data_IF_836939231940
#
_entry.id   IF_836939231940
#
_cell.length_a   1.000
_cell.length_b   1.000
_cell.length_c   1.000
_cell.angle_alpha   90.00
_cell.angle_beta   90.00
_cell.angle_gamma   90.00
#
_symmetry.space_group_name_H-M   'P 1'
#
loop_
_entity.id
_entity.type
_entity.pdbx_description
1 polymer ?
#
# COMPACT_ATOMS: atom_id res chain seq x y z
N UNK A 1 -9.69 37.69 15.45
CA UNK A 1 -8.64 39.46 15.32
C UNK A 1 -7.53 38.98 14.24
N UNK A 2 -7.66 39.47 13.16
CA UNK A 2 -6.77 39.66 12.41
C UNK A 2 -6.32 40.77 12.30
N UNK A 3 -4.93 41.20 12.03
CA UNK A 3 -5.00 42.45 10.65
C UNK A 3 -3.43 41.53 10.48
N UNK A 4 -3.33 41.22 9.12
CA UNK A 4 -3.00 42.00 7.48
C UNK A 4 -1.13 41.88 7.51
N UNK A 5 -0.50 41.27 6.65
CA UNK A 5 0.46 41.58 5.85
C UNK A 5 1.22 42.71 6.06
N UNK A 6 2.45 42.42 5.31
CA UNK A 6 3.32 42.91 4.80
C UNK A 6 4.79 42.43 4.13
N UNK A 7 5.16 41.62 3.02
CA UNK A 7 6.14 42.12 2.46
C UNK A 7 7.74 42.04 2.76
N UNK A 8 8.52 40.98 1.94
CA UNK A 8 9.96 40.98 1.33
C UNK A 8 9.95 39.52 0.48
N UNK A 9 9.47 39.66 -0.93
CA UNK A 9 10.79 40.85 -1.64
C UNK A 9 11.83 40.15 -2.02
N UNK A 10 12.72 39.55 -1.81
CA UNK A 10 13.90 39.53 -2.78
C UNK A 10 13.71 38.67 -3.34
N UNK A 11 13.99 38.57 -4.87
CA UNK A 11 15.55 38.35 -6.01
C UNK A 11 15.41 36.64 -6.41
N UNK A 12 14.13 36.49 -7.21
CA UNK A 12 14.63 36.05 -8.82
C UNK A 12 15.91 36.01 -9.31
N UNK A 13 17.17 35.54 -9.36
CA UNK A 13 17.94 35.55 -9.89
C UNK A 13 18.70 34.12 -10.75
N UNK A 14 18.75 34.07 -11.71
CA UNK A 14 18.50 33.11 -12.80
C UNK A 14 20.23 32.71 -12.79
N UNK A 15 20.77 31.24 -12.15
CA UNK A 15 22.06 30.84 -13.15
C UNK A 15 21.83 30.07 -14.51
N UNK A 16 22.30 30.41 -15.35
CA UNK A 16 22.27 29.47 -17.01
C UNK A 16 23.77 28.86 -16.65
N UNK A 17 24.30 27.94 -15.79
CA UNK A 17 25.13 27.04 -16.29
C UNK A 17 24.96 25.29 -16.38
N UNK A 18 25.21 25.65 -17.87
CA UNK A 18 25.15 24.05 -18.55
C UNK A 18 26.54 23.00 -17.55
N UNK A 19 25.87 22.36 -16.74
CA UNK A 19 26.41 20.88 -16.12
C UNK A 19 25.80 19.86 -16.65
N UNK A 20 26.55 19.48 -17.71
CA UNK A 20 26.90 17.91 -17.84
C UNK A 20 25.90 16.84 -17.23
N UNK A 21 25.36 15.91 -18.73
CA UNK A 21 24.52 15.35 -18.20
C UNK A 21 25.31 14.53 -18.11
N UNK A 22 25.01 14.15 -16.47
CA UNK A 22 24.86 12.78 -15.49
C UNK A 22 24.49 11.91 -16.23
N UNK A 23 25.11 10.99 -16.52
CA UNK A 23 25.07 9.22 -17.15
C UNK A 23 24.24 8.84 -16.31
N UNK A 24 22.66 8.50 -15.91
CA UNK A 24 21.99 7.66 -14.92
C UNK A 24 23.12 6.18 -14.45
N UNK A 25 23.57 5.95 -13.73
CA UNK A 25 24.48 4.70 -13.64
C UNK A 25 23.18 3.68 -13.90
N UNK A 26 23.29 2.73 -15.08
CA UNK A 26 23.29 2.15 -15.42
C UNK A 26 21.73 0.76 -14.48
N UNK A 27 20.65 0.90 -14.56
CA UNK A 27 20.04 -0.04 -13.42
C UNK A 27 20.60 -1.50 -13.81
N UNK A 28 21.38 -1.38 -12.16
CA UNK A 28 21.37 -2.44 -11.68
C UNK A 28 20.85 -3.71 -12.19
N UNK A 29 21.98 -4.51 -12.75
CA UNK A 29 21.74 -6.46 -12.78
C UNK A 29 20.34 -6.57 -11.86
N UNK A 30 19.34 -7.03 -12.23
CA UNK A 30 18.44 -7.84 -11.36
C UNK A 30 19.24 -8.98 -11.07
N UNK A 31 19.79 -8.18 -10.08
CA UNK A 31 19.75 -9.88 -8.91
C UNK A 31 18.30 -10.40 -8.91
N UNK A 32 18.15 -12.18 -9.59
CA UNK A 32 17.07 -12.46 -9.26
C UNK A 32 17.11 -13.15 -7.96
N UNK A 33 16.55 -12.62 -7.31
CA UNK A 33 16.40 -12.81 -5.23
C UNK A 33 15.73 -13.54 -5.59
N UNK A 34 16.23 -15.07 -4.87
CA UNK A 34 15.44 -16.22 -4.29
C UNK A 34 14.64 -15.80 -3.59
N UNK A 35 13.22 -15.57 -4.16
CA UNK A 35 11.92 -15.20 -2.95
C UNK A 35 12.32 -16.31 -2.02
N UNK A 36 12.50 -15.41 -0.27
CA UNK A 36 12.35 -16.79 0.05
C UNK A 36 10.55 -16.85 0.26
N UNK A 37 10.34 -18.20 0.37
CA UNK A 37 8.99 -18.27 0.17
C UNK A 37 8.08 -18.06 2.08
N UNK A 38 9.05 -17.89 2.87
CA UNK A 38 8.53 -17.61 4.12
C UNK A 38 9.01 -15.98 4.60
N UNK A 39 8.10 -15.60 5.34
CA UNK A 39 8.32 -14.40 5.69
C UNK A 39 8.36 -14.33 7.53
N UNK A 40 9.24 -13.76 8.41
CA UNK A 40 9.44 -13.45 9.40
C UNK A 40 7.67 -12.15 9.92
N UNK A 41 6.96 -12.19 10.74
CA UNK A 41 6.51 -11.19 11.15
C UNK A 41 6.61 -9.41 11.10
N UNK A 42 8.37 -9.48 11.28
CA UNK A 42 9.08 -8.47 10.41
C UNK A 42 9.69 -7.85 9.40
N UNK A 43 9.75 -8.99 8.53
CA UNK A 43 9.82 -9.07 7.08
C UNK A 43 8.90 -8.51 6.27
N UNK A 44 7.92 -9.24 7.29
CA UNK A 44 6.28 -9.34 6.26
C UNK A 44 5.65 -7.68 6.70
N UNK A 45 5.64 -7.27 7.94
CA UNK A 45 5.60 -5.80 8.30
C UNK A 45 6.31 -4.68 7.23
N UNK A 46 7.77 -5.11 6.83
CA UNK A 46 8.14 -4.23 6.03
C UNK A 46 8.01 -4.22 4.83
N UNK A 47 7.51 -5.61 4.18
CA UNK A 47 7.16 -5.93 3.09
C UNK A 47 5.85 -5.39 2.73
N UNK A 48 4.81 -4.90 3.56
CA UNK A 48 3.84 -4.46 3.75
C UNK A 48 3.53 -2.86 3.85
N UNK A 49 4.79 -2.72 4.06
CA UNK A 49 5.00 -0.83 4.61
C UNK A 49 4.26 -0.54 6.10
N UNK A 50 3.86 -1.43 6.84
CA UNK A 50 3.29 -1.46 7.67
C UNK A 50 3.80 -1.58 9.37
N UNK A 51 3.50 -1.41 10.12
CA UNK A 51 4.10 -1.29 12.01
C UNK A 51 4.41 -3.12 11.81
N UNK A 52 4.95 -3.85 12.71
CA UNK A 52 5.04 -5.06 12.98
C UNK A 52 3.99 -5.13 14.49
N UNK A 53 4.01 -3.35 15.25
CA UNK A 53 2.06 -3.72 16.16
C UNK A 53 0.72 -3.88 15.50
N UNK A 54 0.93 -3.20 14.28
CA UNK A 54 0.08 -3.45 13.38
C UNK A 54 -0.50 -4.78 12.89
N UNK A 55 0.54 -5.70 12.37
CA UNK A 55 0.19 -6.79 12.15
C UNK A 55 0.09 -7.88 13.22
N UNK A 56 0.82 -7.22 14.46
CA UNK A 56 -0.04 -8.03 15.62
C UNK A 56 -1.12 -8.04 16.10
N UNK A 57 -1.81 -6.63 15.53
CA UNK A 57 -3.03 -6.62 16.58
C UNK A 57 -4.02 -6.55 15.38
N UNK A 58 -3.81 -7.43 13.94
CA UNK A 58 -4.44 -7.51 13.37
C UNK A 58 -4.79 -9.34 13.46
N UNK A 59 -3.51 -9.68 13.98
CA UNK A 59 -3.56 -11.41 14.21
C UNK A 59 -4.36 -11.63 15.35
N UNK A 60 -4.30 -10.86 16.07
CA UNK A 60 -4.95 -10.74 17.10
C UNK A 60 -6.61 -11.04 17.38
N UNK A 61 -6.91 -9.65 16.13
CA UNK A 61 -7.98 -9.68 15.48
C UNK A 61 -8.41 -11.28 14.83
N UNK A 62 -8.17 -11.72 14.35
CA UNK A 62 -7.83 -12.87 12.98
C UNK A 62 -8.29 -11.81 11.81
N UNK A 63 -7.88 -10.70 11.95
CA UNK A 63 -7.80 -9.73 10.33
C UNK A 63 -6.20 -9.94 10.12
N UNK A 64 -6.42 -9.73 8.40
CA UNK A 64 -4.75 -9.47 7.92
C UNK A 64 -4.43 -10.93 7.38
N UNK A 65 -3.66 -10.82 6.61
CA UNK A 65 -3.08 -12.03 6.23
C UNK A 65 -2.87 -13.52 6.63
N UNK A 66 -2.75 -14.09 5.80
CA UNK A 66 -3.01 -15.75 6.57
C UNK A 66 -1.02 -15.75 6.97
N UNK A 67 -1.42 -16.21 8.17
CA UNK A 67 -0.54 -16.64 9.14
C UNK A 67 -0.04 -18.08 9.57
N UNK A 68 0.73 -18.55 9.51
CA UNK A 68 1.02 -19.80 10.77
C UNK A 68 2.50 -20.12 11.51
N UNK A 69 2.27 -20.85 12.81
CA UNK A 69 3.49 -21.06 13.57
C UNK A 69 4.18 -22.39 12.62
N UNK A 70 5.05 -21.92 12.12
CA UNK A 70 6.07 -23.22 11.89
C UNK A 70 7.37 -23.54 13.11
N UNK A 71 7.69 -24.84 13.49
CA UNK A 71 8.83 -25.53 13.91
C UNK A 71 8.45 -25.29 15.33
N UNK A 72 9.26 -25.87 16.19
CA UNK A 72 8.78 -26.35 18.13
C UNK A 72 8.50 -25.27 18.50
N UNK A 73 9.50 -24.46 18.78
CA UNK A 73 9.51 -22.70 19.13
C UNK A 73 8.20 -22.02 18.94
N UNK A 74 7.13 -22.37 17.52
CA UNK A 74 6.16 -21.68 17.34
C UNK A 74 6.20 -20.61 16.88
N UNK A 75 7.03 -20.18 15.72
CA UNK A 75 7.46 -18.56 15.03
C UNK A 75 6.47 -18.76 14.59
N UNK A 76 5.78 -17.29 14.17
CA UNK A 76 4.95 -16.93 13.14
C UNK A 76 5.40 -16.68 11.88
N UNK A 77 4.88 -17.36 11.12
CA UNK A 77 5.37 -17.16 9.74
C UNK A 77 4.54 -16.57 8.69
N UNK A 78 4.83 -15.95 7.46
CA UNK A 78 3.78 -15.55 6.62
C UNK A 78 4.65 -15.99 5.27
N UNK A 79 3.50 -16.33 4.22
CA UNK A 79 3.98 -17.07 2.94
C UNK A 79 3.97 -16.08 2.29
N UNK A 80 4.71 -15.23 1.10
CA UNK A 80 4.84 -14.46 0.14
C UNK A 80 3.95 -14.20 -0.50
N UNK A 81 3.43 -15.84 -1.18
CA UNK A 81 2.16 -15.68 -2.16
C UNK A 81 0.88 -15.50 -1.31
N UNK A 82 1.43 -15.90 0.45
CA UNK A 82 -0.57 -15.71 0.96
C UNK A 82 -0.35 -13.92 1.08
N UNK A 83 0.45 -13.61 1.34
CA UNK A 83 0.69 -11.66 1.75
C UNK A 83 -0.28 -10.87 0.20
N UNK A 84 0.55 -11.41 -0.71
CA UNK A 84 0.19 -11.10 -2.11
C UNK A 84 -1.30 -11.23 -2.58
N UNK A 85 -1.66 -12.74 -2.18
CA UNK A 85 -3.22 -13.14 -2.73
C UNK A 85 -3.93 -12.13 -1.26
N UNK A 86 -3.66 -11.70 -0.06
CA UNK A 86 -4.20 -10.77 0.83
C UNK A 86 -4.45 -9.51 0.10
N UNK A 87 -2.94 -8.59 -0.14
CA UNK A 87 -3.00 -7.76 -0.87
C UNK A 87 -4.37 -7.24 -2.04
N UNK A 88 -4.24 -7.94 -3.23
CA UNK A 88 -5.55 -8.24 -3.74
C UNK A 88 -7.10 -8.37 -3.50
N UNK A 89 -7.09 -9.41 -2.74
CA UNK A 89 -8.57 -9.37 -1.70
C UNK A 89 -8.79 -8.09 -1.25
N UNK A 90 -8.08 -7.40 -0.53
CA UNK A 90 -8.05 -5.87 -0.16
C UNK A 90 -8.82 -5.40 -1.12
N UNK A 91 -7.66 -4.99 -2.07
CA UNK A 91 -8.16 -4.16 -3.61
C UNK A 91 -9.66 -4.27 -3.93
N UNK A 92 -9.69 -5.95 -4.03
CA UNK A 92 -11.10 -6.03 -4.63
C UNK A 92 -12.32 -6.00 -3.98
N UNK A 93 -11.83 -5.98 -2.40
CA UNK A 93 -12.93 -5.93 -1.48
C UNK A 93 -13.34 -3.99 -1.07
N UNK A 94 -12.39 -3.29 -1.49
CA UNK A 94 -12.27 -1.91 -0.97
C UNK A 94 -12.92 -1.25 -2.69
N UNK A 95 -14.24 -0.78 -2.31
CA UNK A 95 -15.21 -0.08 -3.30
C UNK A 95 -14.66 1.08 -4.00
N UNK A 96 -13.25 1.55 -3.40
CA UNK A 96 -12.90 3.21 -4.40
C UNK A 96 -12.06 2.31 -5.13
N UNK A 97 -10.91 0.79 -4.80
CA UNK A 97 -10.19 0.30 -6.21
C UNK A 97 -11.09 -0.41 -7.26
N UNK A 98 -12.49 -0.64 -6.58
CA UNK A 98 -12.80 -1.48 -7.44
C UNK A 98 -14.21 -1.27 -7.86
N UNK A 99 -14.61 -1.04 -9.19
CA UNK A 99 -15.29 -0.52 -9.93
C UNK A 99 -16.65 -1.30 -10.16
N UNK A 100 -16.76 -2.52 -9.52
CA UNK A 100 -17.39 -3.40 -9.49
C UNK A 100 -18.44 -3.13 -8.72
N UNK A 101 -17.92 -2.66 -7.36
CA UNK A 101 -18.23 -2.20 -5.94
C UNK A 101 -18.50 -0.31 -6.31
N UNK A 102 -18.58 -0.06 -6.93
CA UNK A 102 -18.65 1.33 -6.66
C UNK A 102 -20.05 1.30 -6.66
N UNK A 103 -20.69 2.29 -5.49
CA UNK A 103 -22.20 2.46 -5.76
C UNK A 103 -22.60 3.08 -6.50
N UNK A 104 -22.10 4.62 -7.25
CA UNK A 104 -22.61 5.16 -7.88
C UNK A 104 -22.31 4.12 -9.51
N UNK A 105 -22.04 3.23 -9.42
CA UNK A 105 -21.91 2.32 -11.14
C UNK A 105 -23.53 1.49 -10.66
N UNK A 106 -23.74 1.38 -9.27
CA UNK A 106 -25.06 0.21 -9.51
C UNK A 106 -26.46 1.35 -10.24
N UNK A 107 -26.99 0.84 -11.22
CA UNK A 107 -28.37 1.55 -11.32
C UNK A 107 -28.71 1.43 -10.36
N UNK A 108 -29.59 2.61 -10.26
CA UNK A 108 -30.96 2.56 -9.05
C UNK A 108 -31.98 1.82 -9.23
N UNK A 109 -31.84 0.78 -8.87
CA UNK A 109 -33.24 -0.03 -9.14
C UNK A 109 -34.38 0.21 -9.25
N UNK A 110 -34.63 0.25 -10.15
CA UNK A 110 -36.22 1.04 -10.59
C UNK A 110 -37.33 0.34 -9.35
N UNK A 111 -37.55 1.20 -8.54
CA UNK A 111 -38.62 0.47 -7.43
C UNK A 111 -40.03 0.46 -8.43
N UNK A 112 -40.45 -0.89 -9.17
CA UNK A 112 -41.54 -1.09 -9.50
C UNK A 112 -42.50 -0.68 -8.21
N UNK A 113 -42.91 0.65 -8.14
CA UNK A 113 -44.50 0.77 -7.30
C UNK A 113 -45.30 -0.90 -7.90
N UNK A 114 -45.50 -1.58 -7.21
CA UNK A 114 -46.86 -2.18 -7.43
C UNK A 114 -48.01 -1.24 -7.97
N UNK A 115 -48.64 -1.90 -9.19
CA UNK A 115 -49.83 -0.83 -8.91
C UNK A 115 -50.86 -1.41 -8.36
N UNK A 116 -52.08 -0.62 -7.64
CA UNK A 116 -53.29 -1.31 -7.18
C UNK A 116 -53.96 -1.21 -7.98
#
# INVERSE_FOLDING_TARGET
MLPCLCRSSLSQQGNPAMHRSAIPPAPTTSSVAVRTAFLTVQDAAEYLGLSHHTLYVWRHRRQGPPSFRMGPRGRVMYRVEALDAWVREQEQADSRSNLALNPLSADPQQRIRPSA
#
